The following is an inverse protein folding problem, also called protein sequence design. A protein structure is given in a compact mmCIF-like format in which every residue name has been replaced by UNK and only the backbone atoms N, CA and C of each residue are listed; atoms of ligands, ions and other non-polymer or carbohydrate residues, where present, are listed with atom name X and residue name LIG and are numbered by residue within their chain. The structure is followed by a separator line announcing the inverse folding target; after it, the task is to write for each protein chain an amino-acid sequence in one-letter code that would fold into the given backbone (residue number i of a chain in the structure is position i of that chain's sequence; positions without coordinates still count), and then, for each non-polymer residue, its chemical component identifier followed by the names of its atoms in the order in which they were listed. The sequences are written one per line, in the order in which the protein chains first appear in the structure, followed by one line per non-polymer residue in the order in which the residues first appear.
data_IF_598793742185
#
_entry.id   IF_598793742185
#
_cell.length_a   1.000
_cell.length_b   1.000
_cell.length_c   1.000
_cell.angle_alpha   90.00
_cell.angle_beta   90.00
_cell.angle_gamma   90.00
#
_symmetry.space_group_name_H-M   'P 1'
#
loop_
_entity.id
_entity.type
_entity.pdbx_description
1 polymer ?
#
# COMPACT_ATOMS: atom_id res chain seq x y z
N UNK A 1 -68.82 17.02 -13.04
CA UNK A 1 -69.52 17.37 -11.68
C UNK A 1 -70.47 16.20 -11.32
N UNK A 2 -70.15 15.30 -10.28
CA UNK A 2 -69.94 15.84 -9.03
C UNK A 2 -68.87 15.25 -8.18
N UNK A 3 -67.94 15.95 -7.36
CA UNK A 3 -66.96 15.02 -6.03
C UNK A 3 -68.15 14.53 -5.31
N UNK A 4 -66.96 14.24 -4.26
CA UNK A 4 -67.60 13.39 -3.09
C UNK A 4 -66.59 12.46 -2.74
N UNK A 5 -65.60 11.85 -2.20
CA UNK A 5 -65.24 11.95 -0.36
C UNK A 5 -65.56 10.74 0.28
N UNK A 6 -64.59 9.78 0.75
CA UNK A 6 -63.36 9.93 1.31
C UNK A 6 -63.29 8.69 1.99
N UNK A 7 -61.50 8.84 2.49
CA UNK A 7 -61.25 8.32 3.80
C UNK A 7 -61.00 6.19 3.55
N UNK A 8 -59.66 6.57 3.95
CA UNK A 8 -58.65 5.23 4.21
C UNK A 8 -59.46 4.95 5.65
N UNK A 9 -58.63 3.22 5.70
CA UNK A 9 -58.01 2.37 6.53
C UNK A 9 -57.13 1.21 6.00
N UNK A 10 -56.14 1.37 6.53
CA UNK A 10 -55.12 0.47 7.14
C UNK A 10 -54.94 -0.76 7.06
N UNK A 11 -54.48 -1.40 6.07
CA UNK A 11 -53.96 -3.37 6.53
C UNK A 11 -52.90 -3.44 5.53
N UNK A 12 -51.34 -3.10 6.17
CA UNK A 12 -50.52 -3.88 5.24
C UNK A 12 -50.82 -5.46 5.84
N UNK A 13 -50.72 -6.16 5.28
CA UNK A 13 -50.17 -7.65 5.23
C UNK A 13 -49.11 -8.46 4.99
N UNK A 14 -48.18 -8.36 5.93
CA UNK A 14 -47.41 -9.63 5.98
C UNK A 14 -46.39 -9.79 5.09
N UNK A 15 -45.25 -9.65 5.38
CA UNK A 15 -43.95 -10.44 4.71
C UNK A 15 -43.58 -11.15 5.98
N UNK A 16 -43.33 -12.63 5.67
CA UNK A 16 -42.86 -12.91 6.90
C UNK A 16 -40.65 -13.16 6.91
N UNK A 17 -40.27 -12.69 7.92
CA UNK A 17 -38.82 -12.51 8.29
C UNK A 17 -38.54 -13.94 9.13
N UNK A 18 -37.56 -14.59 8.22
CA UNK A 18 -37.35 -15.95 8.71
C UNK A 18 -35.65 -15.54 9.50
N UNK A 19 -35.93 -15.63 10.79
CA UNK A 19 -34.98 -16.16 12.01
C UNK A 19 -33.63 -17.02 11.44
N UNK A 20 -32.72 -16.55 11.54
CA UNK A 20 -31.79 -17.21 11.72
C UNK A 20 -30.94 -16.62 13.33
N UNK A 21 -30.99 -17.66 14.60
CA UNK A 21 -30.70 -17.44 15.69
C UNK A 21 -29.04 -17.28 16.06
N UNK A 22 -29.34 -16.15 16.58
CA UNK A 22 -28.42 -16.24 18.03
C UNK A 22 -26.96 -17.26 17.72
N UNK A 23 -25.78 -16.08 17.85
CA UNK A 23 -24.74 -17.06 18.66
C UNK A 23 -23.78 -16.11 19.37
N UNK A 24 -24.28 -15.39 20.37
CA UNK A 24 -23.51 -14.06 20.98
C UNK A 24 -22.93 -15.06 21.84
N UNK A 25 -21.31 -14.44 21.18
CA UNK A 25 -19.62 -14.71 21.92
C UNK A 25 -19.45 -13.83 22.99
N UNK A 26 -18.94 -13.93 23.85
CA UNK A 26 -18.56 -12.88 24.47
C UNK A 26 -17.27 -12.71 24.30
N UNK A 27 -16.49 -11.57 23.58
CA UNK A 27 -15.68 -11.18 23.32
C UNK A 27 -15.64 -10.44 23.91
N UNK A 28 -14.84 -10.75 25.72
CA UNK A 28 -14.25 -10.37 27.01
C UNK A 28 -13.63 -8.85 26.74
N UNK A 29 -13.25 -7.96 27.27
CA UNK A 29 -12.60 -6.56 26.89
C UNK A 29 -11.43 -7.05 27.34
N UNK A 30 -10.20 -6.81 26.26
CA UNK A 30 -9.24 -6.14 26.33
C UNK A 30 -9.05 -4.85 25.85
N UNK A 31 -8.95 -4.09 26.77
CA UNK A 31 -9.03 -2.49 26.65
C UNK A 31 -7.26 -2.52 26.83
N UNK A 32 -6.70 -2.62 25.54
CA UNK A 32 -5.26 -2.62 25.72
C UNK A 32 -5.07 -0.72 26.29
N UNK A 33 -5.02 -0.91 27.13
CA UNK A 33 -4.88 0.50 28.18
C UNK A 33 -3.05 0.55 28.60
N UNK A 34 -2.34 1.48 27.31
CA UNK A 34 -1.42 2.27 27.36
C UNK A 34 -1.56 2.78 28.28
N UNK A 35 -0.80 2.50 28.76
CA UNK A 35 -1.13 3.10 30.52
C UNK A 35 0.45 4.09 30.05
N UNK A 36 -0.35 5.46 30.00
CA UNK A 36 0.29 6.90 29.67
C UNK A 36 0.70 7.29 31.13
N UNK A 37 2.46 7.09 30.97
CA UNK A 37 3.00 7.61 31.92
C UNK A 37 2.21 8.84 33.39
N UNK A 38 2.03 8.19 34.43
CA UNK A 38 1.13 9.37 35.13
C UNK A 38 1.73 10.60 34.89
N UNK A 39 0.31 11.46 34.67
CA UNK A 39 0.48 12.62 34.51
C UNK A 39 0.84 13.22 35.76
N UNK A 40 2.21 14.31 35.52
CA UNK A 40 2.84 14.56 36.70
C UNK A 40 1.95 15.18 37.12
N UNK A 41 1.39 15.31 38.77
CA UNK A 41 0.25 15.77 39.11
C UNK A 41 0.49 17.75 39.04
N UNK A 42 -0.64 18.26 38.74
CA UNK A 42 -0.16 19.42 38.84
C UNK A 42 0.20 20.28 40.14
N UNK A 43 1.18 21.05 39.95
CA UNK A 43 2.13 21.68 41.49
C UNK A 43 1.33 22.07 42.03
N UNK A 44 0.80 21.39 43.44
CA UNK A 44 0.18 21.41 44.23
C UNK A 44 -0.20 22.85 44.28
N UNK A 45 -1.73 23.46 44.50
CA UNK A 45 -2.28 24.40 45.06
C UNK A 45 -1.87 25.22 46.12
N UNK A 46 -0.58 25.52 46.30
CA UNK A 46 -0.10 26.16 47.51
C UNK A 46 -0.83 27.32 47.07
N UNK A 47 -2.22 27.69 48.08
CA UNK A 47 -2.69 29.07 47.99
C UNK A 47 -1.84 30.14 48.96
N UNK A 48 -1.15 30.96 47.94
CA UNK A 48 -0.76 32.21 47.72
C UNK A 48 -1.45 33.04 48.23
N UNK A 49 -1.84 33.52 49.12
CA UNK A 49 -2.31 34.80 49.95
C UNK A 49 -1.78 36.28 49.30
N UNK A 50 -2.46 36.65 48.60
CA UNK A 50 -1.39 37.91 48.15
C UNK A 50 -2.65 39.08 48.47
N UNK A 51 -1.63 40.27 48.65
CA UNK A 51 -1.64 41.58 49.36
C UNK A 51 -3.06 42.13 48.78
N UNK A 52 -4.13 42.88 49.29
CA UNK A 52 -5.18 43.80 48.38
C UNK A 52 -4.16 44.89 48.10
N UNK A 53 -3.47 45.43 48.16
CA UNK A 53 -2.91 46.84 47.64
C UNK A 53 -2.84 46.47 46.14
N UNK A 54 -2.62 47.39 45.16
CA UNK A 54 -2.47 47.94 43.92
C UNK A 54 -1.01 47.11 43.84
N UNK A 55 0.04 47.32 43.92
CA UNK A 55 1.74 46.68 44.20
C UNK A 55 1.17 45.30 44.12
N UNK A 56 0.62 44.87 44.98
CA UNK A 56 0.50 43.41 45.33
C UNK A 56 -0.21 42.34 44.60
N UNK A 57 -0.82 43.49 43.62
CA UNK A 57 -2.28 42.51 42.66
C UNK A 57 -1.11 42.62 40.95
N UNK A 58 -0.49 43.99 41.25
CA UNK A 58 0.61 43.98 39.89
C UNK A 58 1.85 42.24 40.00
N UNK A 59 2.27 42.07 40.90
CA UNK A 59 3.02 40.89 41.47
C UNK A 59 1.94 39.84 41.35
N UNK A 60 1.04 39.52 41.73
CA UNK A 60 0.13 38.33 41.46
C UNK A 60 -0.24 38.66 39.69
N UNK A 61 -0.15 39.33 39.16
CA UNK A 61 -0.34 39.54 37.33
C UNK A 61 1.23 38.68 36.90
N UNK A 62 2.11 39.40 37.13
CA UNK A 62 3.19 39.01 36.99
C UNK A 62 3.99 37.48 37.24
N UNK A 63 3.17 36.89 38.30
CA UNK A 63 3.16 35.70 38.59
C UNK A 63 2.64 34.73 37.55
N UNK A 64 1.34 34.88 37.97
CA UNK A 64 -0.25 34.57 36.72
C UNK A 64 0.84 34.46 35.32
N UNK A 65 1.40 35.37 34.86
CA UNK A 65 2.01 35.82 33.10
C UNK A 65 3.06 34.18 33.09
N UNK A 66 3.84 34.19 34.52
CA UNK A 66 4.88 33.64 33.99
C UNK A 66 4.57 32.10 34.25
N UNK A 67 3.50 31.68 34.94
CA UNK A 67 2.56 30.47 35.03
C UNK A 67 2.05 30.26 34.12
N UNK A 68 1.63 30.75 32.88
CA UNK A 68 0.90 30.75 31.49
C UNK A 68 1.90 30.55 30.79
N UNK A 69 3.08 30.81 30.68
CA UNK A 69 4.06 31.14 29.87
C UNK A 69 4.42 30.04 29.89
N UNK A 70 4.91 29.30 31.28
CA UNK A 70 5.73 27.66 31.29
C UNK A 70 4.24 27.07 30.70
N UNK A 71 3.13 27.03 31.43
CA UNK A 71 2.53 25.97 30.91
C UNK A 71 2.26 25.75 29.08
N UNK A 72 2.08 27.42 28.57
CA UNK A 72 2.19 27.32 27.35
C UNK A 72 3.13 26.32 26.39
N UNK A 73 4.77 26.51 26.89
CA UNK A 73 5.63 25.68 26.54
C UNK A 73 5.42 24.50 26.86
N UNK A 74 4.72 23.69 27.79
CA UNK A 74 4.55 22.69 27.74
C UNK A 74 4.03 21.93 27.02
N UNK A 75 2.65 22.73 26.68
CA UNK A 75 1.67 22.42 25.46
C UNK A 75 2.00 22.34 23.94
N UNK A 76 2.72 23.67 23.63
CA UNK A 76 3.23 23.50 22.22
C UNK A 76 3.64 22.31 22.50
N UNK A 77 5.11 21.68 23.19
CA UNK A 77 5.73 20.53 23.26
C UNK A 77 5.30 19.58 22.96
N UNK A 78 3.42 19.18 23.59
CA UNK A 78 2.43 18.48 23.14
C UNK A 78 2.13 18.07 22.03
N UNK A 79 1.85 19.20 21.67
CA UNK A 79 1.20 19.54 19.74
C UNK A 79 2.16 19.29 19.13
N UNK A 80 3.70 20.03 19.44
CA UNK A 80 5.06 18.89 18.40
C UNK A 80 5.02 17.68 17.97
N UNK A 81 4.88 17.31 19.56
CA UNK A 81 4.75 15.82 19.60
C UNK A 81 4.10 14.90 18.49
N UNK A 82 2.47 15.57 19.01
CA UNK A 82 1.38 14.92 18.48
C UNK A 82 1.38 15.06 16.55
N UNK A 83 1.65 15.90 16.37
CA UNK A 83 2.06 16.37 15.07
C UNK A 83 2.78 15.65 14.40
N UNK A 84 3.91 15.34 14.60
CA UNK A 84 4.84 14.38 14.42
C UNK A 84 4.19 12.86 14.53
N UNK A 85 3.16 12.17 15.22
CA UNK A 85 2.60 11.29 15.55
C UNK A 85 2.07 11.24 14.38
N UNK A 86 1.00 11.95 14.29
CA UNK A 86 -0.34 12.57 12.56
C UNK A 86 0.75 12.16 11.56
N UNK A 87 1.98 12.75 11.26
CA UNK A 87 2.21 12.54 10.14
C UNK A 87 3.09 11.28 9.82
N UNK A 88 3.52 10.50 11.07
CA UNK A 88 3.66 9.05 10.77
C UNK A 88 2.20 8.35 10.70
N UNK A 89 1.19 8.60 11.03
CA UNK A 89 0.16 7.75 10.70
C UNK A 89 -0.40 8.45 8.74
N UNK A 90 -0.38 9.10 8.89
CA UNK A 90 -0.46 9.96 7.84
C UNK A 90 0.43 8.48 6.17
N UNK A 91 1.80 8.68 6.74
CA UNK A 91 2.80 7.92 5.87
C UNK A 91 1.78 6.15 6.00
N UNK A 92 1.12 5.79 7.39
CA UNK A 92 1.40 4.46 7.12
C UNK A 92 -0.08 4.29 6.35
N UNK A 93 -1.10 5.17 6.80
CA UNK A 93 -2.42 4.90 5.61
C UNK A 93 -1.85 5.11 4.35
N UNK A 94 -0.85 5.87 3.64
CA UNK A 94 -0.79 5.98 2.24
C UNK A 94 -0.17 4.35 2.06
N UNK A 95 0.72 4.07 2.73
CA UNK A 95 1.01 2.93 2.83
C UNK A 95 -0.16 1.75 2.08
N UNK A 96 -0.92 1.87 3.26
CA UNK A 96 -2.30 1.22 3.53
C UNK A 96 -3.09 0.58 2.25
N UNK A 97 -3.02 2.04 1.44
CA UNK A 97 -3.59 2.57 0.31
C UNK A 97 -3.07 1.86 -0.71
N UNK A 98 -1.42 1.75 -0.56
CA UNK A 98 -0.57 1.22 -2.12
C UNK A 98 -1.02 -0.26 -2.04
N UNK A 99 -0.91 -0.53 -0.90
CA UNK A 99 -0.89 -2.20 -0.92
C UNK A 99 -2.34 -2.82 -1.09
N UNK A 100 -3.83 -1.72 -0.76
CA UNK A 100 -5.07 -2.39 -1.41
C UNK A 100 -4.57 -2.26 -2.93
N UNK A 101 -4.28 -1.35 -3.63
CA UNK A 101 -4.73 -1.40 -4.95
C UNK A 101 -3.24 -2.16 -5.30
N UNK A 102 -2.52 -2.75 -4.83
CA UNK A 102 -1.45 -3.41 -5.44
C UNK A 102 -2.50 -4.89 -5.48
N UNK A 103 -2.80 -5.26 -3.85
CA UNK A 103 -3.72 -6.61 -3.73
C UNK A 103 -4.92 -6.74 -5.35
N UNK A 104 -5.77 -5.36 -5.42
CA UNK A 104 -6.62 -5.79 -6.51
C UNK A 104 -5.61 -5.69 -7.95
N UNK A 105 -4.98 -5.13 -8.37
CA UNK A 105 -3.89 -5.55 -9.34
C UNK A 105 -3.46 -7.22 -9.55
N UNK A 106 -3.02 -7.85 -8.02
CA UNK A 106 -2.66 -9.38 -8.28
C UNK A 106 -4.07 -10.15 -8.39
N UNK A 107 -5.41 -9.53 -7.90
CA UNK A 107 -6.85 -10.18 -8.02
C UNK A 107 -7.15 -10.15 -9.12
N UNK A 108 -6.72 -8.95 -9.74
CA UNK A 108 -7.07 -8.98 -11.59
C UNK A 108 -6.26 -9.70 -12.48
N UNK A 109 -5.03 -9.96 -12.27
CA UNK A 109 -4.17 -10.81 -13.08
C UNK A 109 -4.25 -12.06 -12.32
N UNK A 110 -5.26 -13.11 -11.79
CA UNK A 110 -5.52 -13.86 -10.89
C UNK A 110 -6.31 -14.12 -12.38
N UNK A 111 -7.20 -13.58 -12.31
CA UNK A 111 -8.68 -13.29 -12.71
C UNK A 111 -8.32 -13.69 -14.40
N UNK A 112 -7.67 -13.03 -15.25
CA UNK A 112 -7.28 -12.57 -16.12
C UNK A 112 -6.66 -14.15 -16.62
N UNK A 113 -5.50 -14.68 -15.60
CA UNK A 113 -5.15 -16.04 -15.95
C UNK A 113 -5.97 -16.97 -15.96
N UNK A 114 -7.31 -16.87 -14.88
CA UNK A 114 -8.60 -17.69 -15.12
C UNK A 114 -8.66 -17.91 -16.08
N UNK A 115 -9.03 -16.81 -17.07
CA UNK A 115 -9.98 -16.78 -18.18
C UNK A 115 -9.19 -16.89 -19.13
N UNK A 116 -8.00 -16.80 -18.68
CA UNK A 116 -6.58 -17.54 -20.09
C UNK A 116 -6.10 -19.32 -20.06
N UNK A 117 -7.33 -19.91 -19.29
CA UNK A 117 -7.22 -21.11 -18.93
C UNK A 117 -6.90 -22.26 -20.06
N UNK A 118 -6.40 -23.53 -20.11
CA UNK A 118 -6.05 -23.66 -21.18
C UNK A 118 -7.00 -23.29 -22.59
N UNK A 119 -6.15 -22.84 -23.60
CA UNK A 119 -7.06 -22.91 -25.19
C UNK A 119 -7.27 -24.05 -25.18
N UNK A 120 -8.31 -24.33 -25.96
CA UNK A 120 -8.92 -25.74 -26.48
C UNK A 120 -7.64 -26.63 -27.16
N UNK A 121 -7.31 -28.10 -26.46
CA UNK A 121 -6.69 -28.68 -26.82
C UNK A 121 -6.24 -28.11 -28.42
N UNK A 122 -4.66 -28.33 -28.53
CA UNK A 122 -3.74 -27.82 -29.84
C UNK A 122 -4.48 -28.59 -31.40
N UNK A 123 -4.80 -27.80 -32.21
CA UNK A 123 -4.87 -28.85 -33.29
C UNK A 123 -4.01 -29.77 -33.70
N UNK A 124 -3.90 -30.74 -34.48
CA UNK A 124 -2.83 -31.26 -35.16
C UNK A 124 -2.45 -31.05 -35.56
N UNK A 125 -2.91 -30.01 -36.42
CA UNK A 125 -1.64 -28.76 -37.64
C UNK A 125 -0.63 -27.77 -36.61
N UNK A 126 -1.19 -27.30 -35.50
CA UNK A 126 -0.70 -26.73 -34.58
C UNK A 126 0.25 -27.17 -33.44
N UNK A 127 -0.26 -28.79 -33.09
CA UNK A 127 0.58 -29.98 -32.23
C UNK A 127 2.23 -29.79 -33.63
N UNK A 128 2.01 -30.25 -34.79
CA UNK A 128 2.69 -30.18 -35.76
C UNK A 128 3.63 -29.69 -36.22
N UNK A 129 3.10 -27.99 -36.37
CA UNK A 129 3.96 -26.49 -35.81
C UNK A 129 4.45 -26.59 -34.78
N UNK A 130 4.36 -26.91 -33.85
CA UNK A 130 5.09 -26.94 -32.34
C UNK A 130 6.49 -27.48 -32.84
N UNK A 131 6.11 -29.06 -32.93
CA UNK A 131 7.27 -29.99 -33.25
C UNK A 131 7.86 -29.22 -33.99
N UNK A 132 8.12 -28.84 -34.94
CA UNK A 132 8.85 -28.61 -36.23
C UNK A 132 9.39 -26.72 -35.55
N UNK A 133 9.01 -26.44 -35.19
CA UNK A 133 9.27 -24.97 -34.56
C UNK A 133 10.14 -25.59 -33.35
N UNK A 134 10.00 -26.39 -32.41
CA UNK A 134 10.99 -26.88 -31.27
C UNK A 134 12.60 -27.75 -31.91
N UNK A 135 12.14 -28.46 -32.97
CA UNK A 135 12.99 -28.92 -33.76
C UNK A 135 13.77 -28.14 -34.30
N UNK A 136 13.07 -26.83 -35.15
CA UNK A 136 14.22 -25.74 -35.25
C UNK A 136 15.27 -25.12 -34.50
N UNK A 137 14.62 -24.87 -33.41
CA UNK A 137 14.96 -24.25 -32.46
C UNK A 137 15.87 -24.95 -31.82
N UNK A 138 15.76 -26.06 -31.92
CA UNK A 138 16.93 -27.68 -30.76
C UNK A 138 18.14 -27.55 -32.28
N UNK A 139 17.49 -27.33 -33.17
CA UNK A 139 18.99 -27.52 -34.23
C UNK A 139 19.72 -26.37 -34.47
N UNK A 140 19.04 -24.75 -34.17
CA UNK A 140 19.26 -23.36 -33.96
C UNK A 140 20.64 -23.57 -32.96
N UNK A 141 20.04 -24.02 -31.98
CA UNK A 141 20.89 -24.10 -30.55
C UNK A 141 22.17 -25.34 -30.50
N UNK A 142 21.75 -26.39 -31.13
CA UNK A 142 22.85 -27.38 -31.42
C UNK A 142 24.29 -26.26 -32.77
N UNK A 143 23.74 -25.65 -33.52
CA UNK A 143 24.50 -24.57 -34.60
C UNK A 143 25.29 -24.06 -33.67
N UNK A 144 24.52 -23.47 -33.12
CA UNK A 144 25.41 -22.40 -32.18
C UNK A 144 26.19 -22.97 -31.25
N UNK A 145 25.70 -23.93 -30.41
CA UNK A 145 27.26 -24.84 -29.59
C UNK A 145 28.11 -25.00 -30.77
N UNK A 146 27.93 -25.37 -31.84
CA UNK A 146 28.96 -26.28 -32.69
C UNK A 146 30.11 -24.67 -33.34
N UNK A 147 29.25 -23.52 -33.03
CA UNK A 147 29.90 -22.39 -34.17
C UNK A 147 30.61 -21.48 -33.02
N UNK A 148 30.26 -21.30 -32.08
CA UNK A 148 30.25 -20.13 -30.88
C UNK A 148 30.41 -20.60 -29.82
N UNK A 149 29.97 -22.07 -29.09
CA UNK A 149 30.34 -22.46 -27.73
C UNK A 149 29.33 -22.92 -27.19
N UNK A 150 29.46 -23.24 -25.92
CA UNK A 150 27.81 -23.80 -25.11
C UNK A 150 27.30 -21.99 -24.64
N UNK A 151 26.06 -22.67 -25.02
CA UNK A 151 24.97 -21.79 -24.34
C UNK A 151 25.05 -21.11 -23.21
N UNK A 152 24.76 -19.50 -23.12
CA UNK A 152 25.07 -18.88 -21.94
C UNK A 152 24.18 -19.15 -20.80
N UNK A 153 24.45 -19.12 -19.43
CA UNK A 153 24.24 -19.78 -18.70
C UNK A 153 23.04 -18.60 -18.11
N UNK A 154 21.99 -18.33 -18.40
CA UNK A 154 20.72 -17.33 -17.99
C UNK A 154 20.42 -17.35 -17.17
N UNK A 155 20.29 -18.50 -16.00
CA UNK A 155 19.79 -18.94 -14.78
C UNK A 155 20.20 -18.30 -13.67
N UNK A 156 21.40 -17.34 -13.82
CA UNK A 156 21.71 -16.25 -13.00
C UNK A 156 21.09 -15.09 -13.36
N UNK A 157 20.52 -14.34 -12.38
CA UNK A 157 20.33 -12.81 -12.13
C UNK A 157 20.82 -12.46 -13.36
N UNK A 158 20.35 -11.41 -14.32
CA UNK A 158 21.43 -10.76 -15.32
C UNK A 158 21.82 -9.84 -14.62
N UNK A 159 22.99 -9.62 -14.24
CA UNK A 159 23.27 -7.75 -13.37
C UNK A 159 23.18 -7.20 -14.45
N UNK A 160 22.21 -5.93 -14.85
CA UNK A 160 22.62 -4.74 -15.67
C UNK A 160 23.95 -3.97 -15.20
N UNK A 161 24.21 -3.92 -14.53
CA UNK A 161 25.80 -3.23 -13.92
C UNK A 161 27.08 -3.50 -13.76
N UNK A 162 27.07 -5.32 -14.48
CA UNK A 162 28.33 -5.86 -14.65
C UNK A 162 28.72 -6.09 -16.16
N UNK A 163 29.75 -5.08 -16.34
CA UNK A 163 30.58 -5.28 -17.64
C UNK A 163 31.24 -6.80 -17.98
N UNK A 164 30.83 -7.22 -17.55
CA UNK A 164 31.23 -9.48 -18.30
C UNK A 164 30.34 -9.99 -19.19
N UNK A 165 29.14 -9.40 -19.01
CA UNK A 165 28.37 -9.75 -20.26
C UNK A 165 28.57 -9.44 -21.59
N UNK A 166 29.77 -9.28 -21.88
CA UNK A 166 30.36 -9.46 -23.72
C UNK A 166 29.62 -10.63 -24.09
N UNK A 167 28.61 -10.41 -24.94
CA UNK A 167 27.46 -11.19 -25.45
C UNK A 167 28.24 -11.16 -27.06
N UNK A 168 29.02 -11.97 -27.33
CA UNK A 168 29.99 -12.03 -28.46
C UNK A 168 28.42 -12.49 -29.51
N UNK A 169 28.48 -10.78 -30.37
CA UNK A 169 27.72 -10.56 -31.52
C UNK A 169 27.68 -11.29 -32.60
N UNK A 170 26.95 -12.44 -33.08
CA UNK A 170 27.36 -13.06 -34.38
C UNK A 170 28.29 -12.51 -35.64
N UNK A 171 29.34 -12.67 -36.08
CA UNK A 171 30.25 -12.38 -37.00
C UNK A 171 29.51 -11.83 -38.03
N UNK A 172 28.62 -11.86 -38.43
CA UNK A 172 27.40 -11.47 -39.54
C UNK A 172 27.03 -10.12 -38.72
N UNK A 173 26.30 -10.01 -37.93
CA UNK A 173 26.20 -8.45 -36.90
C UNK A 173 27.28 -7.97 -36.94
N UNK A 174 28.06 -8.36 -36.60
CA UNK A 174 29.66 -7.57 -36.12
C UNK A 174 30.15 -7.04 -37.61
N UNK A 175 30.34 -7.66 -38.64
CA UNK A 175 30.50 -6.98 -39.72
C UNK A 175 29.44 -6.33 -40.18
N UNK A 176 28.10 -6.09 -40.11
CA UNK A 176 26.91 -5.58 -40.38
C UNK A 176 26.91 -4.25 -39.86
N UNK A 177 27.28 -4.67 -38.26
CA UNK A 177 27.74 -2.80 -37.61
C UNK A 177 28.53 -2.50 -37.61
N UNK A 178 29.86 -2.78 -38.23
CA UNK A 178 31.47 -2.39 -38.50
C UNK A 178 31.11 -1.06 -40.45
N UNK A 179 30.11 -2.18 -41.06
CA UNK A 179 29.95 -2.00 -42.36
C UNK A 179 29.12 -0.45 -41.93
N UNK A 180 28.25 -0.46 -41.17
CA UNK A 180 27.45 0.41 -41.21
C UNK A 180 28.25 1.83 -40.01
N UNK A 181 28.98 1.82 -39.39
CA UNK A 181 29.91 2.94 -38.97
C UNK A 181 30.61 3.45 -39.92
N UNK A 182 31.23 2.53 -40.50
CA UNK A 182 32.29 3.13 -41.89
C UNK A 182 31.31 3.78 -42.72
N UNK A 183 30.15 3.61 -42.63
CA UNK A 183 29.14 4.99 -43.82
C UNK A 183 28.89 6.06 -43.55
N UNK A 184 28.98 6.20 -41.82
CA UNK A 184 28.75 7.15 -40.84
C UNK A 184 29.91 8.33 -40.46
N UNK A 185 31.33 8.09 -41.51
CA UNK A 185 32.48 8.61 -41.06
C UNK A 185 32.55 9.81 -42.34
#
# INVERSE_FOLDING_TARGET
MAEGDAVIPTARDSFPESAIAGASLPSDSLGSSVQAPPAAAPPGRRKMSWPETVAGKIEEGHYKVRQMELLKADVDREIEALEKVVEGMEVEMRYELDLAAHCADLEMMRRARQLARPLPPLSEAEERALRDIRDLAASAVADYAASVGPEPAYDRPINPFTDTFRLPLPRAMVEASASRQRLVG
#
